data_IF_745685027583
#
_entry.id   IF_745685027583
#
_cell.length_a   1.000
_cell.length_b   1.000
_cell.length_c   1.000
_cell.angle_alpha   90.00
_cell.angle_beta   90.00
_cell.angle_gamma   90.00
#
_symmetry.space_group_name_H-M   'P 1'
#
loop_
_entity.id
_entity.type
_entity.pdbx_description
1 polymer ?
#
# COMPACT_ATOMS: atom_id res chain seq x y z
N UNK A 1 -12.11 34.84 16.51
CA UNK A 1 -10.51 34.98 16.50
C UNK A 1 -10.46 36.26 15.43
N UNK A 2 -9.49 37.04 16.16
CA UNK A 2 -8.91 38.20 15.46
C UNK A 2 -8.49 38.25 13.98
N UNK A 3 -8.18 39.20 13.08
CA UNK A 3 -7.48 39.30 12.21
C UNK A 3 -5.79 38.54 12.14
N UNK A 4 -5.07 39.04 13.22
CA UNK A 4 -3.44 39.04 13.18
C UNK A 4 -3.31 37.78 13.50
N UNK A 5 -4.46 37.16 14.58
CA UNK A 5 -4.16 35.87 14.67
C UNK A 5 -4.26 34.81 13.22
N UNK A 6 -5.30 35.08 12.61
CA UNK A 6 -5.69 34.28 11.01
C UNK A 6 -4.47 34.28 10.00
N UNK A 7 -3.66 35.77 10.22
CA UNK A 7 -2.54 36.07 9.67
C UNK A 7 -1.48 35.22 9.99
N UNK A 8 -0.75 35.26 11.57
CA UNK A 8 -0.09 34.61 11.67
C UNK A 8 -0.41 32.62 11.72
N UNK A 9 -1.35 31.97 11.55
CA UNK A 9 -1.87 31.20 11.81
C UNK A 9 -1.35 30.69 9.99
N UNK A 10 -1.75 31.33 9.16
CA UNK A 10 -1.76 31.54 7.58
C UNK A 10 -0.68 31.35 7.37
N UNK A 11 0.52 32.10 7.79
CA UNK A 11 2.25 32.11 7.52
C UNK A 11 3.02 30.65 8.14
N UNK A 12 2.40 30.74 9.47
CA UNK A 12 2.72 28.85 10.13
C UNK A 12 2.46 27.62 9.36
N UNK A 13 1.29 28.06 8.80
CA UNK A 13 0.84 26.55 7.68
C UNK A 13 1.48 27.13 6.46
N UNK A 14 1.74 27.73 5.93
CA UNK A 14 2.68 28.35 4.77
C UNK A 14 4.33 27.25 4.59
N UNK A 15 4.64 27.58 5.83
CA UNK A 15 6.38 26.75 6.42
C UNK A 15 5.71 25.24 7.09
N UNK A 16 5.02 24.72 7.46
CA UNK A 16 4.75 23.45 7.83
C UNK A 16 5.42 22.46 6.69
N UNK A 17 5.89 21.62 7.26
CA UNK A 17 6.84 20.47 6.90
C UNK A 17 5.96 19.71 5.95
N UNK A 18 6.09 19.64 4.43
CA UNK A 18 5.50 18.90 3.18
C UNK A 18 6.05 17.06 3.67
N UNK A 19 4.94 16.41 3.30
CA UNK A 19 5.81 15.08 3.21
C UNK A 19 6.13 14.65 1.72
N UNK A 20 6.83 13.88 1.87
CA UNK A 20 7.03 13.35 -0.24
C UNK A 20 6.29 12.05 -0.69
N UNK A 21 6.22 12.66 -1.85
CA UNK A 21 4.79 11.44 -2.64
C UNK A 21 6.02 11.16 -3.68
N UNK A 22 5.49 9.97 -3.85
CA UNK A 22 5.85 8.55 -4.78
C UNK A 22 6.01 9.22 -5.94
N UNK A 23 7.19 8.48 -6.62
CA UNK A 23 7.34 8.72 -8.37
C UNK A 23 6.35 8.53 -8.82
N UNK A 24 6.42 8.95 -10.16
CA UNK A 24 5.64 8.39 -11.72
C UNK A 24 5.05 7.01 -11.31
N UNK A 25 6.36 6.46 -11.73
CA UNK A 25 6.50 4.94 -11.90
C UNK A 25 5.81 4.19 -10.35
N UNK A 26 6.15 4.73 -9.25
CA UNK A 26 5.48 3.83 -8.29
C UNK A 26 3.66 4.45 -8.51
N UNK A 27 3.20 5.23 -8.64
CA UNK A 27 1.99 5.81 -9.22
C UNK A 27 1.32 4.99 -9.79
N UNK A 28 2.03 4.69 -11.17
CA UNK A 28 1.29 3.63 -12.25
C UNK A 28 1.71 2.37 -11.80
N UNK A 29 2.68 1.82 -10.89
CA UNK A 29 2.53 0.39 -10.55
C UNK A 29 1.36 0.15 -9.47
N UNK A 30 0.66 1.33 -8.78
CA UNK A 30 -0.26 1.20 -8.21
C UNK A 30 -1.38 1.06 -8.86
N UNK A 31 -1.54 1.51 -9.91
CA UNK A 31 -3.13 1.18 -10.57
C UNK A 31 -2.88 -0.33 -11.16
N UNK A 32 -2.44 -1.13 -11.40
CA UNK A 32 -1.71 -2.50 -11.03
C UNK A 32 -2.16 -2.93 -9.90
N UNK A 33 -1.69 -2.76 -8.96
CA UNK A 33 -1.60 -3.40 -8.00
C UNK A 33 -3.52 -2.90 -7.37
N UNK A 34 -4.32 -1.75 -7.89
CA UNK A 34 -5.25 -1.81 -7.15
C UNK A 34 -7.02 -2.63 -8.08
N UNK A 35 -5.81 -2.65 -9.54
CA UNK A 35 -6.51 -3.81 -10.81
C UNK A 35 -6.61 -5.27 -9.84
N UNK A 36 -5.66 -5.35 -9.73
CA UNK A 36 -5.48 -7.39 -9.19
C UNK A 36 -5.86 -7.04 -7.54
N UNK A 37 -6.13 -6.26 -6.92
CA UNK A 37 -6.30 -6.82 -5.79
C UNK A 37 -8.35 -6.48 -5.85
N UNK A 38 -9.09 -5.41 -6.75
CA UNK A 38 -9.99 -5.66 -6.86
C UNK A 38 -10.58 -6.84 -7.80
N UNK A 39 -9.66 -7.54 -8.15
CA UNK A 39 -10.11 -8.68 -8.96
C UNK A 39 -9.87 -9.83 -7.91
N UNK A 40 -9.09 -10.27 -6.93
CA UNK A 40 -8.82 -11.38 -6.14
C UNK A 40 -9.89 -10.81 -5.18
N UNK A 41 -10.36 -9.53 -4.62
CA UNK A 41 -11.30 -9.34 -3.72
C UNK A 41 -13.21 -10.07 -4.05
N UNK A 42 -13.14 -9.88 -5.90
CA UNK A 42 -14.35 -10.56 -6.54
C UNK A 42 -14.36 -12.37 -6.43
N UNK A 43 -12.89 -12.48 -7.16
CA UNK A 43 -12.93 -13.74 -6.99
C UNK A 43 -12.88 -15.00 -5.85
N UNK A 44 -12.18 -14.10 -5.04
CA UNK A 44 -12.35 -14.71 -3.21
C UNK A 44 -13.25 -14.48 -2.25
N UNK A 45 -14.43 -14.45 -2.45
CA UNK A 45 -15.37 -13.86 -1.56
C UNK A 45 -14.86 -14.30 -0.30
N UNK A 46 -14.17 -15.29 -0.03
CA UNK A 46 -14.03 -15.76 1.30
C UNK A 46 -12.63 -15.40 2.16
N UNK A 47 -12.12 -14.90 1.50
CA UNK A 47 -10.45 -14.59 1.68
C UNK A 47 -10.49 -13.61 2.34
N UNK A 48 -9.29 -13.64 3.50
CA UNK A 48 -8.72 -12.48 3.79
C UNK A 48 -8.30 -12.04 3.13
N UNK A 49 -7.57 -10.20 2.78
CA UNK A 49 -6.67 -9.93 1.88
C UNK A 49 -6.37 -8.75 2.14
N UNK A 50 -4.63 -8.39 2.78
CA UNK A 50 -3.92 -7.14 2.95
C UNK A 50 -3.18 -6.92 2.33
N UNK A 51 -3.06 -5.37 1.34
CA UNK A 51 -2.85 -4.44 1.10
C UNK A 51 -1.72 -3.58 0.91
N UNK A 52 -0.62 -3.84 0.29
CA UNK A 52 0.92 -3.19 0.65
C UNK A 52 1.02 -3.17 2.39
N UNK A 53 1.38 -4.21 2.39
CA UNK A 53 1.67 -4.80 3.34
C UNK A 53 3.27 -4.35 3.75
N UNK A 54 3.42 -3.46 4.89
CA UNK A 54 4.68 -3.25 5.15
C UNK A 54 5.77 -4.13 6.01
N UNK A 55 6.69 -4.60 5.99
CA UNK A 55 7.34 -5.93 6.73
C UNK A 55 8.73 -4.57 7.63
N UNK A 56 8.37 -4.56 8.52
CA UNK A 56 9.50 -4.10 9.39
C UNK A 56 10.56 -5.01 10.62
N UNK A 57 11.70 -5.66 10.71
CA UNK A 57 12.15 -6.71 11.13
C UNK A 57 13.56 -6.07 11.72
N UNK A 58 14.03 -5.91 12.49
CA UNK A 58 15.44 -5.41 12.95
C UNK A 58 16.27 -4.60 11.84
N UNK A 59 15.09 -3.54 11.94
CA UNK A 59 16.18 -2.74 10.85
C UNK A 59 16.08 -3.03 8.96
N UNK A 60 15.37 -4.31 8.64
CA UNK A 60 15.06 -4.71 7.49
C UNK A 60 13.98 -4.05 7.21
N UNK A 61 13.41 -3.81 5.85
CA UNK A 61 12.82 -3.71 5.69
C UNK A 61 12.13 -4.84 4.21
N UNK A 62 10.76 -4.66 4.20
CA UNK A 62 10.19 -5.61 2.92
C UNK A 62 8.90 -5.18 2.72
N UNK A 63 7.96 -4.96 1.87
CA UNK A 63 6.83 -4.73 1.27
C UNK A 63 6.49 -5.73 0.31
N UNK A 64 4.81 -6.21 0.42
CA UNK A 64 4.54 -6.99 -0.54
C UNK A 64 3.39 -6.85 -1.02
N UNK A 65 2.28 -6.80 -1.95
CA UNK A 65 2.00 -6.18 -2.89
C UNK A 65 0.10 -6.14 -2.41
N UNK A 66 0.03 -7.63 -1.75
CA UNK A 66 -0.91 -8.42 -1.19
C UNK A 66 -0.47 -9.98 -0.32
N UNK A 67 -1.04 -9.57 0.67
CA UNK A 67 -1.04 -11.09 1.36
C UNK A 67 -2.37 -11.57 1.25
N UNK A 68 -3.01 -12.71 1.34
CA UNK A 68 -4.16 -13.65 0.97
C UNK A 68 -4.17 -14.66 1.98
N UNK A 69 -5.15 -14.82 2.59
CA UNK A 69 -5.56 -16.27 3.23
C UNK A 69 -6.83 -16.69 2.55
N UNK A 70 -6.43 -18.11 2.14
CA UNK A 70 -7.59 -18.44 1.71
C UNK A 70 -7.62 -19.86 2.28
N UNK A 71 -8.63 -20.29 2.80
CA UNK A 71 -8.91 -21.55 3.72
C UNK A 71 -7.14 -21.35 4.94
N UNK A 72 -7.07 -22.46 4.83
CA UNK A 72 -5.74 -23.05 5.25
C UNK A 72 -3.91 -22.66 4.39
N UNK A 73 -4.44 -21.95 3.77
CA UNK A 73 -3.36 -21.39 2.52
C UNK A 73 -2.89 -19.58 2.47
N UNK A 74 -1.26 -19.34 3.03
CA UNK A 74 -1.36 -18.03 2.89
C UNK A 74 -0.48 -18.03 1.63
N UNK A 75 -0.55 -16.45 0.81
CA UNK A 75 0.04 -16.09 -0.14
C UNK A 75 0.65 -15.09 0.07
N UNK A 76 1.86 -14.74 -0.77
CA UNK A 76 2.29 -13.68 -1.24
C UNK A 76 2.20 -13.56 -2.51
N UNK A 77 1.23 -12.53 -2.75
CA UNK A 77 1.14 -12.13 -4.50
C UNK A 77 2.37 -10.70 -4.48
N UNK A 78 3.20 -10.77 -5.49
CA UNK A 78 3.69 -10.24 -6.24
C UNK A 78 2.97 -9.17 -7.37
N UNK A 79 2.82 -7.96 -7.50
CA UNK A 79 2.43 -7.31 -9.26
C UNK A 79 3.64 -6.78 -9.60
N UNK A 80 3.64 -7.09 -10.93
CA UNK A 80 4.75 -6.19 -11.62
C UNK A 80 3.53 -5.25 -13.32
N UNK A 81 3.41 -4.48 -13.38
CA UNK A 81 3.03 -3.78 -14.20
C UNK A 81 3.94 -3.63 -15.58
N UNK A 82 4.78 -4.57 -16.40
CA UNK A 82 5.72 -4.53 -17.06
C UNK A 82 4.96 -4.39 -18.32
N UNK A 83 5.25 -3.62 -19.14
CA UNK A 83 4.29 -3.58 -20.47
C UNK A 83 5.07 -4.37 -21.95
N UNK A 84 4.95 -5.21 -22.37
CA UNK A 84 5.75 -6.03 -23.49
C UNK A 84 5.72 -6.78 -23.09
N UNK A 85 6.53 -7.75 -24.20
CA UNK A 85 7.58 -8.98 -23.81
C UNK A 85 8.50 -9.00 -22.49
N UNK A 86 8.16 -10.31 -21.78
CA UNK A 86 8.85 -10.03 -20.75
C UNK A 86 9.71 -11.40 -20.55
N UNK A 87 11.10 -11.17 -20.13
CA UNK A 87 12.21 -12.25 -20.29
C UNK A 87 12.87 -12.45 -19.28
N UNK A 88 12.70 -13.61 -18.52
CA UNK A 88 13.73 -13.66 -16.59
C UNK A 88 15.02 -13.72 -17.88
N UNK A 89 15.92 -13.35 -17.52
CA UNK A 89 17.91 -13.67 -17.67
C UNK A 89 18.71 -13.75 -16.52
N UNK A 90 19.78 -13.87 -16.61
CA UNK A 90 20.62 -14.49 -15.39
C UNK A 90 20.73 -13.01 -14.20
N UNK A 91 20.46 -11.87 -15.07
CA UNK A 91 20.56 -10.46 -14.27
C UNK A 91 19.21 -10.17 -14.01
N UNK A 92 18.44 -10.64 -13.91
CA UNK A 92 16.84 -10.48 -13.25
C UNK A 92 15.84 -10.45 -14.50
N UNK A 93 14.95 -9.65 -14.80
CA UNK A 93 14.36 -9.70 -16.14
C UNK A 93 14.48 -8.74 -17.10
N UNK A 94 14.12 -8.91 -18.04
CA UNK A 94 13.40 -7.38 -19.12
C UNK A 94 12.56 -7.67 -19.71
N UNK A 95 11.97 -6.23 -19.88
CA UNK A 95 10.50 -5.76 -20.28
C UNK A 95 10.76 -5.35 -22.12
N UNK A 96 10.75 -5.72 -23.32
CA UNK A 96 10.42 -5.41 -24.59
C UNK A 96 9.29 -4.64 -24.71
N UNK A 97 9.03 -3.70 -25.39
CA UNK A 97 7.68 -3.13 -26.11
C UNK A 97 8.03 -2.26 -26.88
N UNK A 98 7.35 -2.34 -28.10
CA UNK A 98 7.15 -1.65 -29.36
C UNK A 98 6.55 -0.09 -28.95
N UNK A 99 7.37 0.68 -29.42
CA UNK A 99 7.21 2.23 -29.61
C UNK A 99 5.32 2.29 -30.24
N UNK A 100 4.88 3.66 -29.61
CA UNK A 100 3.71 3.97 -30.13
C UNK A 100 3.76 4.06 -31.86
N UNK A 101 4.41 4.48 -31.79
CA UNK A 101 4.99 4.50 -33.52
C UNK A 101 5.69 3.93 -34.49
N UNK A 102 5.67 2.16 -33.75
CA UNK A 102 6.21 1.25 -34.51
C UNK A 102 7.47 0.92 -34.96
N UNK A 103 8.53 2.00 -34.89
CA UNK A 103 9.54 1.95 -35.35
C UNK A 103 10.54 1.78 -34.12
N UNK A 104 10.49 1.53 -32.49
CA UNK A 104 11.55 1.76 -32.18
C UNK A 104 11.41 0.74 -30.88
N UNK A 105 11.78 -0.66 -30.22
CA UNK A 105 12.10 -1.41 -29.49
C UNK A 105 12.46 -0.48 -27.83
N UNK A 106 11.92 -0.47 -27.06
CA UNK A 106 12.37 -0.24 -25.92
C UNK A 106 12.53 -1.02 -24.88
N UNK A 107 13.65 -1.55 -24.14
CA UNK A 107 13.94 -2.34 -23.50
C UNK A 107 14.73 -1.51 -21.91
N UNK A 108 14.00 -2.15 -20.67
CA UNK A 108 14.30 -1.86 -19.63
C UNK A 108 14.46 -3.07 -19.16
N UNK A 109 15.39 -2.86 -18.26
CA UNK A 109 15.89 -3.57 -16.74
C UNK A 109 15.30 -3.95 -15.49
N UNK A 110 15.20 -4.56 -15.20
CA UNK A 110 14.02 -4.95 -13.94
C UNK A 110 14.87 -6.14 -12.86
N UNK A 111 14.74 -5.80 -11.22
CA UNK A 111 15.32 -6.86 -11.27
C UNK A 111 14.06 -8.05 -10.77
N UNK A 112 14.82 -9.24 -10.00
CA UNK A 112 13.79 -10.67 -9.81
C UNK A 112 12.70 -10.17 -9.12
N UNK A 113 11.28 -10.48 -9.34
CA UNK A 113 10.61 -10.44 -8.25
C UNK A 113 10.32 -11.62 -7.06
N UNK A 114 10.94 -12.66 -7.94
CA UNK A 114 10.98 -14.15 -7.04
C UNK A 114 12.17 -13.50 -5.81
N UNK A 115 13.05 -13.02 -6.04
CA UNK A 115 14.08 -12.44 -4.55
C UNK A 115 13.66 -11.46 -3.31
N UNK A 116 12.92 -10.51 -4.45
CA UNK A 116 11.86 -9.86 -3.40
C UNK A 116 10.75 -10.36 -2.52
N UNK A 117 10.16 -11.36 -3.20
CA UNK A 117 9.11 -12.05 -2.75
C UNK A 117 9.88 -13.25 -1.55
N UNK A 118 10.51 -13.68 -2.10
CA UNK A 118 11.63 -14.52 -0.87
C UNK A 118 12.39 -14.10 0.31
N UNK A 119 12.71 -12.53 0.58
CA UNK A 119 12.83 -11.70 1.50
C UNK A 119 11.56 -11.20 2.19
N UNK A 120 10.75 -10.81 1.36
CA UNK A 120 9.27 -10.43 2.60
C UNK A 120 9.12 -11.63 2.78
N UNK A 121 8.74 -12.68 2.49
CA UNK A 121 8.33 -13.90 2.90
C UNK A 121 9.41 -14.73 4.11
N UNK A 122 10.20 -14.59 4.01
CA UNK A 122 11.82 -14.14 5.30
C UNK A 122 11.13 -13.33 6.51
N UNK A 123 11.42 -12.18 5.71
CA UNK A 123 10.92 -11.31 7.34
C UNK A 123 9.37 -11.34 7.62
N UNK A 124 8.64 -11.54 7.58
CA UNK A 124 7.12 -12.19 7.64
C UNK A 124 6.83 -13.04 8.92
N UNK A 125 7.89 -13.90 8.84
CA UNK A 125 8.04 -15.39 9.45
C UNK A 125 9.17 -14.67 10.43
N UNK A 126 9.50 -14.29 10.74
CA UNK A 126 10.47 -13.45 11.72
C UNK A 126 9.71 -12.01 12.63
N UNK A 127 9.73 -11.58 11.64
CA UNK A 127 8.78 -10.26 12.29
C UNK A 127 7.35 -10.71 13.22
N UNK A 128 6.50 -11.95 12.78
CA UNK A 128 5.71 -12.52 13.58
C UNK A 128 6.25 -13.57 14.52
N UNK A 129 7.62 -14.36 14.41
CA UNK A 129 7.47 -15.38 15.10
C UNK A 129 6.46 -16.58 14.45
N UNK A 130 5.92 -16.96 13.47
CA UNK A 130 4.91 -17.50 12.84
C UNK A 130 6.13 -18.41 12.08
N UNK A 131 5.77 -19.43 11.49
CA UNK A 131 6.36 -20.23 9.98
C UNK A 131 5.36 -21.00 9.42
N UNK A 132 4.45 -20.32 9.37
CA UNK A 132 3.40 -21.27 7.66
C UNK A 132 4.10 -21.03 6.73
N UNK A 133 4.06 -22.19 5.75
CA UNK A 133 3.42 -22.14 4.04
C UNK A 133 3.27 -20.43 4.03
N UNK A 134 4.52 -19.91 2.82
CA UNK A 134 3.87 -19.27 2.22
C UNK A 134 3.85 -19.39 1.12
N UNK A 135 3.15 -19.19 -0.06
CA UNK A 135 2.73 -19.51 -1.02
C UNK A 135 2.88 -18.45 -2.12
N UNK A 136 4.50 -18.43 -2.71
CA UNK A 136 4.83 -17.11 -2.92
C UNK A 136 4.60 -17.29 -4.86
N UNK A 137 3.94 -15.85 -4.89
CA UNK A 137 2.97 -15.76 -6.68
C UNK A 137 3.52 -14.51 -7.02
N UNK A 138 4.20 -14.47 -8.55
CA UNK A 138 4.52 -13.31 -9.08
C UNK A 138 2.89 -12.79 -10.25
N UNK A 139 2.49 -11.64 -10.45
CA UNK A 139 1.71 -11.64 -11.33
C UNK A 139 2.04 -10.88 -12.44
N UNK A 140 2.26 -10.30 -13.55
CA UNK A 140 2.36 -9.40 -15.00
C UNK A 140 1.23 -9.31 -15.41
N UNK A 141 0.10 -8.38 -14.53
CA UNK A 141 -1.53 -8.06 -15.72
C UNK A 141 -0.79 -7.08 -16.98
N UNK A 142 -0.06 -6.46 -16.90
CA UNK A 142 0.07 -5.83 -18.27
C UNK A 142 1.16 -6.28 -18.87
N UNK A 143 1.66 -7.63 -19.07
CA UNK A 143 2.84 -8.07 -19.94
C UNK A 143 2.01 -8.70 -21.44
N UNK A 144 3.08 -8.38 -22.42
CA UNK A 144 2.19 -9.45 -23.69
C UNK A 144 2.25 -10.73 -23.29
N UNK A 145 3.53 -11.04 -23.05
CA UNK A 145 3.54 -12.20 -22.84
C UNK A 145 4.86 -12.18 -21.58
N UNK A 146 5.47 -13.41 -21.22
CA UNK A 146 6.42 -13.99 -20.14
C UNK A 146 6.85 -15.07 -20.08
N UNK A 147 8.19 -15.22 -20.39
CA UNK A 147 9.13 -16.51 -20.78
C UNK A 147 10.43 -16.20 -18.84
N UNK A 148 9.93 -17.07 -18.22
CA UNK A 148 10.42 -16.98 -17.16
C UNK A 148 11.15 -18.58 -16.66
N UNK A 149 12.67 -18.50 -16.06
CA UNK A 149 13.39 -19.69 -15.96
C UNK A 149 12.87 -20.38 -14.91
N UNK A 150 11.98 -19.54 -13.66
CA UNK A 150 11.88 -19.49 -12.67
C UNK A 150 10.55 -19.49 -11.86
N UNK A 151 9.80 -20.09 -11.18
CA UNK A 151 8.91 -19.79 -10.14
C UNK A 151 7.26 -19.84 -11.18
N UNK A 152 6.63 -19.85 -9.80
CA UNK A 152 4.80 -19.37 -10.01
C UNK A 152 4.80 -17.80 -10.59
N UNK A 153 4.08 -18.41 -11.73
CA UNK A 153 3.71 -16.99 -11.98
C UNK A 153 2.78 -17.11 -13.21
N UNK A 154 1.74 -15.74 -13.01
CA UNK A 154 0.37 -15.34 -13.59
C UNK A 154 1.01 -14.19 -14.76
N UNK A 155 0.08 -14.33 -15.84
CA UNK A 155 0.11 -13.29 -16.35
C UNK A 155 -1.81 -12.39 -17.08
N UNK A 156 -2.58 -13.56 -15.83
CA UNK A 156 -4.34 -12.84 -15.84
C UNK A 156 -4.54 -13.44 -14.69
N UNK A 157 -5.87 -12.46 -14.11
CA UNK A 157 -6.26 -12.61 -12.82
C UNK A 157 -6.95 -14.05 -12.42
N UNK A 158 -7.11 -14.60 -13.82
CA UNK A 158 -8.21 -15.41 -13.28
C UNK A 158 -7.62 -17.12 -13.05
N UNK A 159 -6.20 -17.40 -13.72
CA UNK A 159 -5.69 -18.21 -13.40
C UNK A 159 -4.48 -17.81 -11.77
N UNK A 160 -4.71 -16.94 -11.45
CA UNK A 160 -4.12 -16.30 -10.34
C UNK A 160 -5.21 -17.01 -9.35
N UNK A 161 -6.27 -16.53 -9.29
CA UNK A 161 -7.74 -17.12 -8.51
C UNK A 161 -7.82 -18.28 -8.85
N UNK A 162 -7.79 -18.81 -9.47
CA UNK A 162 -7.58 -20.67 -9.74
C UNK A 162 -6.48 -21.08 -8.94
N UNK A 163 -5.40 -20.94 -8.86
CA UNK A 163 -4.59 -21.19 -8.58
C UNK A 163 -4.06 -21.07 -6.56
N UNK A 164 -5.11 -20.36 -6.19
CA UNK A 164 -5.07 -19.38 -4.79
C UNK A 164 -5.94 -20.24 -4.16
N UNK A 165 -7.38 -20.72 -5.27
CA UNK A 165 -8.53 -21.64 -5.17
C UNK A 165 -8.26 -22.91 -5.14
N UNK A 166 -7.36 -23.71 -6.26
CA UNK A 166 -7.04 -25.21 -6.27
C UNK A 166 -5.83 -25.48 -5.80
N UNK A 167 -4.25 -24.93 -5.77
CA UNK A 167 -3.44 -25.11 -5.73
C UNK A 167 -2.98 -24.58 -4.31
N UNK A 168 -1.53 -24.43 -4.34
CA UNK A 168 -0.73 -24.09 -2.82
C UNK A 168 -0.89 -25.00 -1.85
N UNK A 169 0.51 -24.80 -0.88
CA UNK A 169 0.69 -25.82 0.28
C UNK A 169 -0.50 -25.40 1.51
N UNK A 170 -0.90 -25.94 2.17
CA UNK A 170 -1.85 -25.44 3.39
C UNK A 170 -0.67 -25.44 4.50
N UNK A 171 -0.94 -25.08 5.72
CA UNK A 171 -0.36 -24.81 7.06
C UNK A 171 -1.70 -24.85 8.19
N UNK A 172 -0.92 -24.66 9.32
CA UNK A 172 -1.84 -24.63 10.33
C UNK A 172 -2.21 -23.18 10.21
N UNK A 173 -3.87 -23.42 10.72
CA UNK A 173 -4.43 -22.03 10.66
C UNK A 173 -3.87 -21.10 11.80
N UNK A 174 -3.60 -21.61 12.98
CA UNK A 174 -3.25 -20.39 14.20
C UNK A 174 -1.71 -19.97 13.76
N UNK A 175 -0.87 -20.56 12.88
CA UNK A 175 0.46 -20.31 12.49
C UNK A 175 -0.36 -19.00 11.15
N UNK A 176 -0.98 -19.23 10.47
CA UNK A 176 -1.43 -18.37 9.25
C UNK A 176 -1.73 -17.24 10.04
N UNK A 177 -3.05 -17.39 10.86
CA UNK A 177 -3.49 -15.62 11.59
C UNK A 177 -2.69 -15.06 12.35
N UNK A 178 -1.40 -16.02 13.31
CA UNK A 178 -0.87 -15.27 13.95
C UNK A 178 0.07 -14.15 12.83
N UNK A 179 0.55 -14.79 11.97
CA UNK A 179 1.27 -14.19 10.51
C UNK A 179 0.69 -12.92 10.15
N UNK A 180 -0.62 -13.44 9.74
CA UNK A 180 -1.69 -12.68 9.12
C UNK A 180 -2.10 -11.32 9.88
N UNK A 181 -2.56 -11.37 10.73
CA UNK A 181 -3.12 -10.65 11.96
C UNK A 181 -2.18 -9.68 12.61
N UNK A 182 -0.24 -10.08 12.46
CA UNK A 182 0.04 -9.04 13.22
C UNK A 182 1.15 -8.12 11.85
N UNK A 183 0.53 -8.22 10.59
CA UNK A 183 0.75 -7.39 9.62
C UNK A 183 -0.36 -6.20 9.40
N UNK A 184 0.24 -5.30 9.34
CA UNK A 184 -0.78 -3.99 8.76
C UNK A 184 -0.44 -3.54 7.41
N UNK A 185 -1.95 -3.25 6.31
CA UNK A 185 -2.12 -2.99 5.28
C UNK A 185 -1.38 -1.12 5.66
N UNK A 186 -0.47 -1.31 5.03
CA UNK A 186 0.00 0.71 4.85
C UNK A 186 -1.27 1.46 4.33
N UNK A 187 -1.27 2.90 5.14
CA UNK A 187 -1.63 4.08 5.03
C UNK A 187 -1.40 4.45 3.80
N UNK A 188 -2.00 5.36 3.03
CA UNK A 188 -1.91 6.21 2.09
C UNK A 188 -2.24 7.99 2.31
N UNK A 189 -1.14 8.40 2.05
CA UNK A 189 -1.30 10.05 2.15
C UNK A 189 -1.00 10.74 0.93
N UNK A 190 -2.14 11.19 0.57
CA UNK A 190 -1.84 12.39 -0.91
C UNK A 190 -1.62 13.67 -0.51
N UNK A 191 -0.92 14.33 -1.07
CA UNK A 191 -0.34 15.86 -0.61
C UNK A 191 -0.16 16.37 -2.27
N UNK A 192 -0.57 17.53 -2.55
CA UNK A 192 -0.37 18.32 -3.94
C UNK A 192 -1.94 17.41 -4.62
N UNK A 193 -2.77 17.72 -4.56
CA UNK A 193 -3.92 17.48 -5.79
C UNK A 193 -3.80 17.51 -7.39
N UNK A 194 -2.54 18.45 -7.64
CA UNK A 194 -2.02 18.64 -9.07
C UNK A 194 -1.36 16.96 -9.28
N UNK A 195 -0.78 16.91 -8.57
CA UNK A 195 -0.42 15.80 -8.79
C UNK A 195 -0.21 14.06 -8.95
N UNK A 196 -1.32 14.04 -8.45
CA UNK A 196 -2.05 12.53 -7.57
C UNK A 196 -0.77 11.42 -7.03
N UNK A 197 -0.32 11.88 -6.19
CA UNK A 197 1.14 11.77 -5.58
C UNK A 197 0.90 11.13 -4.63
N UNK A 198 0.88 9.77 -4.09
CA UNK A 198 0.20 9.60 -2.57
C UNK A 198 2.05 9.10 -1.89
N UNK A 199 1.89 8.74 -0.42
CA UNK A 199 3.10 8.23 -0.22
C UNK A 199 2.72 6.95 0.96
N UNK A 200 3.28 5.94 0.84
CA UNK A 200 3.05 4.89 1.45
C UNK A 200 3.15 4.53 2.71
N UNK A 201 2.65 4.49 4.33
CA UNK A 201 3.39 4.58 5.29
C UNK A 201 3.01 4.03 6.17
N UNK A 202 2.89 4.58 7.64
CA UNK A 202 2.24 3.96 9.04
C UNK A 202 1.94 5.21 9.89
N UNK A 203 0.40 5.85 9.80
CA UNK A 203 0.66 6.90 10.33
C UNK A 203 0.30 6.29 11.82
N UNK A 204 0.63 7.01 12.70
CA UNK A 204 0.64 6.75 14.33
C UNK A 204 -0.56 6.67 15.01
N UNK A 205 -1.98 6.10 15.59
CA UNK A 205 -2.67 6.04 15.75
C UNK A 205 -2.93 7.52 16.69
N UNK A 206 -1.83 7.81 17.90
CA UNK A 206 -1.71 8.93 18.67
C UNK A 206 -2.24 9.99 17.77
N UNK A 207 -1.69 10.47 17.03
CA UNK A 207 -1.67 11.25 15.87
C UNK A 207 -2.70 11.49 15.10
N UNK A 208 -3.92 11.03 15.66
CA UNK A 208 -5.29 10.75 15.41
C UNK A 208 -6.39 10.82 16.20
N UNK A 209 -6.41 11.95 16.96
CA UNK A 209 -7.28 11.97 18.66
C UNK A 209 -8.33 12.87 18.43
N UNK A 210 -9.22 11.95 17.33
CA UNK A 210 -10.45 12.42 16.81
C UNK A 210 -11.95 11.76 18.05
N UNK A 211 -12.91 12.34 18.32
CA UNK A 211 -13.77 11.98 19.27
C UNK A 211 -14.83 12.78 18.68
N UNK A 212 -16.44 11.58 18.50
CA UNK A 212 -17.54 11.85 18.40
C UNK A 212 -18.59 11.71 19.17
N UNK A 213 -18.64 12.67 19.68
CA UNK A 213 -19.69 13.05 21.20
C UNK A 213 -18.75 12.74 21.99
N UNK A 214 -18.88 11.32 22.54
CA UNK A 214 -18.68 10.86 23.97
C UNK A 214 -17.77 9.34 23.67
N UNK A 215 -17.89 9.00 22.26
CA UNK A 215 -16.54 7.94 21.99
C UNK A 215 -15.28 8.44 21.38
N UNK A 216 -14.42 7.44 21.78
CA UNK A 216 -13.26 8.02 21.09
C UNK A 216 -12.96 7.02 19.82
N UNK A 217 -12.90 7.75 18.91
CA UNK A 217 -12.50 7.21 17.09
C UNK A 217 -11.29 6.59 17.73
N UNK A 218 -11.04 5.01 17.01
CA UNK A 218 -9.60 4.67 16.74
C UNK A 218 -9.20 5.02 15.53
N UNK A 219 -7.65 4.82 14.99
CA UNK A 219 -7.39 4.58 13.88
C UNK A 219 -8.08 3.57 13.02
N UNK A 220 -8.30 2.40 13.70
CA UNK A 220 -8.29 1.66 12.79
C UNK A 220 -10.60 1.87 12.40
N UNK A 221 -11.17 2.41 12.99
CA UNK A 221 -12.31 2.56 12.84
C UNK A 221 -12.88 3.97 11.84
N UNK A 222 -11.52 4.70 11.19
CA UNK A 222 -11.54 5.58 9.93
C UNK A 222 -11.16 4.80 8.79
N UNK A 223 -11.63 5.13 7.76
CA UNK A 223 -11.81 4.74 6.59
C UNK A 223 -10.47 5.80 5.78
N UNK A 224 -10.98 6.71 5.68
CA UNK A 224 -10.23 7.92 5.21
C UNK A 224 -10.65 9.28 5.69
N UNK A 225 -9.40 10.37 5.71
CA UNK A 225 -9.46 11.16 5.97
C UNK A 225 -9.65 12.32 4.82
N UNK A 226 -10.52 13.51 4.58
CA UNK A 226 -10.15 14.51 3.31
C UNK A 226 -9.69 15.68 4.30
N UNK A 227 -8.87 16.21 3.31
CA UNK A 227 -8.56 17.97 4.21
C UNK A 227 -9.21 18.95 3.29
N UNK A 228 -9.77 19.63 3.88
CA UNK A 228 -10.17 20.62 2.96
C UNK A 228 -9.04 22.23 3.43
N UNK A 229 -8.83 22.85 2.50
CA UNK A 229 -7.81 23.36 3.29
C UNK A 229 -8.37 24.84 3.29
N UNK A 230 -7.93 25.98 4.46
CA UNK A 230 -8.04 27.55 4.21
C UNK A 230 -7.31 27.92 4.96
N UNK A 231 -7.69 29.08 4.41
CA UNK A 231 -5.71 30.51 4.97
C UNK A 231 -5.37 29.77 6.24
N UNK A 232 -6.08 29.88 7.41
CA UNK A 232 -5.80 29.82 8.63
C UNK A 232 -6.46 29.11 9.63
N UNK A 233 -7.31 27.93 8.74
CA UNK A 233 -7.46 26.37 9.52
C UNK A 233 -7.91 25.42 8.48
N UNK A 234 -7.78 23.61 8.67
CA UNK A 234 -8.22 23.17 7.96
C UNK A 234 -9.51 22.82 8.65
N UNK A 235 -10.49 22.27 7.48
CA UNK A 235 -11.72 21.37 7.68
C UNK A 235 -11.21 19.81 7.54
N UNK A 236 -11.18 18.71 8.21
CA UNK A 236 -10.88 17.57 8.55
C UNK A 236 -12.20 16.47 8.39
N UNK A 237 -12.84 15.98 7.04
CA UNK A 237 -13.90 15.63 6.77
C UNK A 237 -13.40 13.99 7.14
N UNK A 238 -14.26 13.16 7.60
CA UNK A 238 -13.26 11.86 8.86
C UNK A 238 -14.60 11.05 7.94
N UNK A 239 -14.10 9.66 7.20
CA UNK A 239 -15.38 8.88 7.45
C UNK A 239 -14.86 7.70 8.16
N UNK A 240 -15.77 6.77 8.63
CA UNK A 240 -15.73 5.62 9.76
C UNK A 240 -16.26 4.50 8.13
N UNK A 241 -15.25 3.48 8.77
CA UNK A 241 -15.61 2.13 7.86
C UNK A 241 -17.12 1.58 8.18
N UNK A 242 -17.70 2.03 8.88
CA UNK A 242 -19.05 1.95 8.91
C UNK A 242 -20.45 2.93 8.43
N UNK A 243 -19.56 3.74 7.53
CA UNK A 243 -19.97 4.95 7.03
C UNK A 243 -20.79 5.84 7.41
N UNK A 244 -20.38 6.25 8.76
CA UNK A 244 -20.90 7.68 9.58
C UNK A 244 -19.53 8.35 9.03
N UNK A 245 -20.25 9.60 9.11
CA UNK A 245 -19.21 10.87 8.80
C UNK A 245 -19.42 12.08 9.86
N UNK A 246 -18.14 12.43 10.06
CA UNK A 246 -18.18 13.65 11.25
C UNK A 246 -16.88 14.63 10.49
N UNK A 247 -16.83 16.12 10.65
CA UNK A 247 -15.60 17.12 10.25
C UNK A 247 -15.43 17.96 11.85
N UNK A 248 -14.65 17.86 11.72
CA UNK A 248 -13.88 18.70 12.44
C UNK A 248 -12.63 19.79 12.47
N UNK A 249 -12.58 21.13 12.53
CA UNK A 249 -11.92 22.12 12.62
C UNK A 249 -10.34 22.00 13.14
N UNK A 250 -9.36 21.39 13.20
CA UNK A 250 -8.47 21.60 14.57
C UNK A 250 -6.99 22.59 13.82
N UNK A 251 -6.75 23.53 14.46
CA UNK A 251 -5.77 24.33 14.28
C UNK A 251 -4.83 23.81 14.00
N UNK A 252 -3.83 24.28 12.86
CA UNK A 252 -2.18 23.28 12.62
C UNK A 252 -1.57 21.83 13.38
N UNK A 253 -3.30 21.23 13.32
CA UNK A 253 -2.68 19.54 13.51
C UNK A 253 -1.21 19.23 12.37
N UNK A 254 -0.88 18.43 13.44
CA UNK A 254 0.70 17.19 12.91
C UNK A 254 -0.07 16.31 13.13
N UNK A 255 0.57 15.21 11.34
CA UNK A 255 0.28 13.88 11.76
C UNK A 255 1.92 13.30 12.03
N UNK A 256 1.85 11.79 13.12
CA UNK A 256 3.23 11.41 13.52
C UNK A 256 3.14 10.13 12.09
N UNK A 257 3.86 9.98 11.31
CA UNK A 257 3.89 8.88 9.93
C UNK A 257 5.70 8.18 10.84
N UNK A 258 4.88 6.53 10.65
CA UNK A 258 6.69 5.71 11.42
C UNK A 258 6.80 5.26 9.86
N UNK A 259 8.11 6.14 9.33
CA UNK A 259 8.58 5.45 8.37
C UNK A 259 10.56 4.51 9.00
N UNK A 260 10.61 3.55 8.85
CA UNK A 260 11.76 2.24 9.39
C UNK A 260 10.81 2.52 11.33
N UNK A 261 12.24 2.43 11.68
CA UNK A 261 11.92 3.47 13.17
C UNK A 261 12.08 4.70 13.70
N UNK A 262 11.98 5.72 12.55
CA UNK A 262 12.22 7.14 12.64
C UNK A 262 10.36 7.71 12.49
N UNK A 263 10.10 8.32 13.95
CA UNK A 263 8.82 8.98 14.02
C UNK A 263 9.14 10.37 13.03
N UNK A 264 8.48 10.61 11.96
CA UNK A 264 8.35 11.71 11.06
C UNK A 264 7.38 12.78 11.16
N UNK A 265 6.90 14.48 11.41
CA UNK A 265 5.73 14.62 11.54
C UNK A 265 5.42 16.10 10.10
N UNK A 266 4.82 15.67 9.96
CA UNK A 266 4.29 16.55 8.98
C UNK A 266 3.16 17.42 9.21
N UNK A 267 2.48 18.39 9.00
CA UNK A 267 1.73 19.39 8.93
C UNK A 267 0.52 18.98 7.97
N UNK A 268 -0.70 18.82 8.69
CA UNK A 268 -2.04 18.40 7.84
C UNK A 268 -2.42 19.77 6.88
N UNK A 269 -1.69 20.69 7.34
CA UNK A 269 -2.06 21.65 6.18
C UNK A 269 -1.37 21.41 4.63
N UNK A 270 -0.60 20.41 4.49
CA UNK A 270 -0.03 20.34 3.70
C UNK A 270 -0.37 18.63 2.79
N UNK A 271 -1.55 18.12 3.36
CA UNK A 271 -2.10 16.97 3.29
C UNK A 271 -3.71 17.20 2.33
N UNK A 272 -3.84 16.58 1.55
CA UNK A 272 -5.07 16.43 0.68
C UNK A 272 -6.11 15.11 1.32
N UNK A 273 -5.50 14.19 1.67
CA UNK A 273 -6.32 13.30 1.74
C UNK A 273 -5.41 12.14 3.14
N UNK A 274 -5.86 11.85 3.63
CA UNK A 274 -5.30 10.23 3.96
C UNK A 274 -6.50 9.10 4.35
N UNK A 275 -5.54 8.18 3.73
CA UNK A 275 -6.93 6.27 3.59
C UNK A 275 -5.97 5.33 4.32
N UNK A 276 -7.04 5.23 5.17
CA UNK A 276 -6.32 4.22 6.44
C UNK A 276 -6.10 2.80 5.97
N UNK A 277 -5.20 2.56 6.06
CA UNK A 277 -5.01 0.48 5.96
C UNK A 277 -5.79 -0.37 7.00
N UNK A 278 -6.32 -1.33 6.46
CA UNK A 278 -7.36 -2.26 6.98
C UNK A 278 -6.66 -2.82 8.06
#
# INVERSE_FOLDING_TARGET
MGLLHKLFTGIARKSGKKIGINSKEKVYGSIGESYVYAALKKGLPNAEIKRNVLINYAGSRAETDCLVVYKNKLFTVEIKSWKGDVSETEDGFISVKQGKYGEAYYTEQHKSPFKQMRRASYLLKESTGSKPWINETVIFPAASSVAAFSEEFFVNTDDLINHIITGGRTSDYKEIKKCFDMCTEADRIYAEYLTEGFRTCIVDADSLPFSWGNMRIKKSDIDYIKVKHNFSYDELNIVLRDGRRFSCKPENMKIRVLDNENIEEYSISKIDRIEIGR
#
